data_IF_363933083929
#
_entry.id   IF_363933083929
#
_cell.length_a   1.000
_cell.length_b   1.000
_cell.length_c   1.000
_cell.angle_alpha   90.00
_cell.angle_beta   90.00
_cell.angle_gamma   90.00
#
_symmetry.space_group_name_H-M   'P 1'
#
loop_
_entity.id
_entity.type
_entity.pdbx_description
1 polymer ?
#
# COMPACT_ATOMS: atom_id res chain seq x y z
N UNK A 1 17.41 -14.59 -2.10
CA UNK A 1 16.58 -13.40 -2.50
C UNK A 1 15.41 -13.75 -1.43
N UNK A 2 15.27 -12.85 -0.36
CA UNK A 2 14.18 -12.58 0.00
C UNK A 2 12.87 -12.17 -0.45
N UNK A 3 12.07 -12.66 -1.04
CA UNK A 3 10.82 -12.64 -1.28
C UNK A 3 9.73 -12.01 0.04
N UNK A 4 9.75 -10.79 0.04
CA UNK A 4 9.64 -10.12 1.25
C UNK A 4 7.83 -10.61 1.80
N UNK A 5 7.42 -10.94 2.77
CA UNK A 5 6.26 -11.35 3.28
C UNK A 5 5.01 -10.44 2.48
N UNK A 6 5.51 -9.20 1.97
CA UNK A 6 4.17 -8.66 1.47
C UNK A 6 3.90 -9.22 -0.12
N UNK A 7 4.97 -10.35 -0.49
CA UNK A 7 3.97 -11.25 -1.92
C UNK A 7 3.34 -12.08 -1.65
N UNK A 8 3.67 -12.61 -0.47
CA UNK A 8 3.03 -13.68 0.24
C UNK A 8 1.47 -12.97 0.51
N UNK A 9 1.11 -12.52 1.10
CA UNK A 9 0.19 -11.49 1.49
C UNK A 9 -0.56 -10.89 0.16
N UNK A 10 0.27 -10.44 -0.74
CA UNK A 10 -0.88 -10.14 -1.87
C UNK A 10 -2.07 -12.09 -2.18
N UNK A 11 -0.84 -12.90 -2.60
CA UNK A 11 -1.45 -13.89 -3.12
C UNK A 11 -2.37 -14.46 -1.81
N UNK A 12 -2.28 -14.01 -0.77
CA UNK A 12 -3.44 -14.19 0.24
C UNK A 12 -4.50 -13.53 0.95
N UNK A 13 -4.72 -12.49 -0.18
CA UNK A 13 -6.22 -11.33 -0.11
C UNK A 13 -7.12 -12.27 -0.45
N UNK A 14 -8.11 -12.83 0.52
CA UNK A 14 -9.33 -13.24 0.44
C UNK A 14 -10.54 -12.36 0.03
N UNK A 15 -9.44 -11.09 -0.44
CA UNK A 15 -10.89 -10.09 -0.95
C UNK A 15 -10.68 -10.77 -2.89
N UNK A 16 -11.97 -10.99 -2.71
CA UNK A 16 -12.53 -11.63 -4.10
C UNK A 16 -13.73 -11.03 -4.96
N UNK A 17 -13.78 -9.59 -4.23
CA UNK A 17 -15.18 -8.71 -4.54
C UNK A 17 -14.54 -7.27 -4.05
N UNK A 18 -14.53 -6.54 -5.06
CA UNK A 18 -14.08 -4.91 -4.79
C UNK A 18 -14.78 -4.27 -3.52
N UNK A 19 -14.14 -3.80 -2.98
CA UNK A 19 -14.64 -2.88 -1.52
C UNK A 19 -15.30 -2.39 -1.81
N UNK A 20 -15.63 -1.38 -2.91
CA UNK A 20 -16.95 -0.25 -3.27
C UNK A 20 -18.33 -1.34 -4.14
N UNK A 21 -17.57 -2.59 -4.33
CA UNK A 21 -19.01 -2.95 -4.48
C UNK A 21 -19.66 -3.39 -3.12
N UNK A 22 -18.58 -3.92 -2.32
CA UNK A 22 -19.14 -4.45 -0.98
C UNK A 22 -19.60 -3.31 -0.70
N UNK A 23 -19.32 -2.05 -0.36
CA UNK A 23 -20.08 -0.74 -0.03
C UNK A 23 -21.51 -0.78 -0.50
N UNK A 24 -21.67 -1.00 -1.93
CA UNK A 24 -22.62 -0.44 -2.93
C UNK A 24 -23.89 -1.55 -2.32
N UNK A 25 -23.41 -2.58 -1.98
CA UNK A 25 -24.40 -4.01 -1.43
C UNK A 25 -25.07 -4.01 0.18
N UNK A 26 -24.20 -3.27 0.82
CA UNK A 26 -24.50 -2.90 2.20
C UNK A 26 -23.80 -4.04 2.81
N UNK A 27 -22.39 -4.21 2.58
CA UNK A 27 -21.56 -5.50 3.49
C UNK A 27 -20.28 -4.80 3.39
N UNK A 28 -19.96 -3.85 3.72
CA UNK A 28 -18.66 -3.24 4.51
C UNK A 28 -17.71 -3.83 5.22
N UNK A 29 -18.21 -3.96 6.31
CA UNK A 29 -17.88 -4.95 7.16
C UNK A 29 -17.37 -6.46 6.82
N UNK A 30 -17.81 -7.24 5.59
CA UNK A 30 -17.15 -7.95 5.11
C UNK A 30 -15.49 -7.60 4.61
N UNK A 31 -14.95 -6.75 4.19
CA UNK A 31 -13.84 -6.48 4.20
C UNK A 31 -13.25 -5.82 5.25
N UNK A 32 -13.70 -5.54 6.43
CA UNK A 32 -12.94 -5.48 7.61
C UNK A 32 -12.90 -6.14 8.24
N UNK A 33 -13.54 -7.22 8.19
CA UNK A 33 -13.47 -8.91 8.76
C UNK A 33 -12.36 -9.23 8.24
N UNK A 34 -12.56 -9.69 6.95
CA UNK A 34 -11.54 -10.63 6.06
C UNK A 34 -10.14 -9.74 6.31
N UNK A 35 -9.78 -8.43 6.24
CA UNK A 35 -8.82 -7.95 6.07
C UNK A 35 -8.03 -8.34 7.83
N UNK A 36 -8.48 -7.79 9.00
CA UNK A 36 -8.70 -8.14 10.10
C UNK A 36 -7.88 -9.40 10.53
N UNK A 37 -8.82 -10.50 10.50
CA UNK A 37 -8.64 -11.54 10.41
C UNK A 37 -7.13 -12.45 9.85
N UNK A 38 -7.13 -11.65 8.56
CA UNK A 38 -5.77 -12.13 8.02
C UNK A 38 -4.33 -11.32 8.80
N UNK A 39 -4.67 -10.26 9.16
CA UNK A 39 -3.28 -9.44 9.65
C UNK A 39 -3.76 -9.81 11.51
N UNK A 40 -4.26 -9.81 11.77
CA UNK A 40 -4.39 -11.20 13.31
C UNK A 40 -3.41 -12.04 13.24
N UNK A 41 -3.86 -12.99 12.22
CA UNK A 41 -3.16 -14.40 12.36
C UNK A 41 -1.54 -13.72 12.27
N UNK A 42 -1.04 -12.86 11.49
CA UNK A 42 0.21 -12.32 10.93
C UNK A 42 0.75 -12.02 12.41
N UNK A 43 0.19 -11.02 13.15
CA UNK A 43 0.39 -10.53 14.29
C UNK A 43 0.70 -11.31 15.14
N UNK A 44 -0.23 -12.51 15.14
CA UNK A 44 -0.41 -12.92 16.67
C UNK A 44 0.96 -14.62 16.18
N UNK A 45 1.34 -14.68 15.18
CA UNK A 45 2.09 -15.81 14.91
C UNK A 45 3.58 -14.73 15.13
N UNK A 46 3.86 -13.68 14.68
CA UNK A 46 5.17 -12.83 15.07
C UNK A 46 4.88 -11.80 16.40
N UNK A 47 4.00 -11.84 17.00
CA UNK A 47 4.68 -11.23 18.57
C UNK A 47 5.43 -11.89 19.24
N UNK A 48 6.40 -11.41 19.84
CA UNK A 48 6.28 -9.53 20.22
C UNK A 48 6.85 -8.94 19.36
N UNK A 49 7.41 -9.39 18.24
CA UNK A 49 8.08 -8.63 17.15
C UNK A 49 6.94 -8.13 16.31
N UNK A 50 7.83 -6.72 15.86
CA UNK A 50 6.63 -6.10 14.90
C UNK A 50 6.37 -6.23 13.57
N UNK A 51 5.41 -6.33 13.42
CA UNK A 51 4.62 -6.63 11.85
C UNK A 51 4.61 -4.79 10.97
N UNK A 52 4.68 -4.67 9.91
CA UNK A 52 4.32 -4.14 9.38
C UNK A 52 3.26 -4.27 8.06
N UNK A 53 2.10 -4.09 8.35
CA UNK A 53 1.18 -3.92 7.00
C UNK A 53 1.16 -3.05 5.85
N UNK A 54 1.88 -3.36 4.96
CA UNK A 54 1.13 -2.70 3.33
C UNK A 54 -0.05 -2.66 3.19
N UNK A 55 -0.62 -0.75 3.37
CA UNK A 55 -1.76 -0.77 2.39
C UNK A 55 -2.16 -1.67 0.71
N UNK A 56 -3.39 -1.48 0.59
CA UNK A 56 -3.33 -2.10 -0.48
C UNK A 56 -2.46 -1.27 -1.79
N UNK A 57 -1.85 -1.94 -2.24
CA UNK A 57 -1.65 -1.44 -3.75
C UNK A 57 -1.65 -1.71 -5.27
N UNK A 58 -2.80 -2.36 -5.68
CA UNK A 58 -3.42 -3.01 -6.52
C UNK A 58 -3.71 -1.92 -7.82
N UNK A 59 -3.07 -2.32 -8.99
CA UNK A 59 -3.70 -1.72 -10.15
C UNK A 59 -4.66 -1.58 -10.71
N UNK A 60 -5.18 -0.78 -11.46
CA UNK A 60 -6.94 -0.70 -11.43
C UNK A 60 -7.14 -1.69 -12.07
N UNK A 61 -6.12 -2.55 -13.18
CA UNK A 61 -6.61 -3.85 -13.63
C UNK A 61 -7.16 -5.00 -13.25
N UNK A 62 -6.32 -5.11 -11.96
CA UNK A 62 -5.98 -5.76 -10.84
C UNK A 62 -7.49 -5.81 -9.81
N UNK A 63 -7.97 -4.64 -9.68
CA UNK A 63 -8.94 -4.37 -8.91
C UNK A 63 -10.53 -4.70 -9.88
N UNK A 64 -10.18 -4.20 -11.10
CA UNK A 64 -11.01 -4.38 -12.28
C UNK A 64 -11.58 -5.94 -11.64
N UNK A 65 -10.96 -6.75 -12.56
CA UNK A 65 -10.84 -8.48 -12.54
C UNK A 65 -11.24 -9.00 -10.94
N UNK A 66 -11.89 -8.24 -9.72
CA UNK A 66 -11.72 -8.36 -8.59
C UNK A 66 -13.66 -8.37 -9.18
N UNK A 67 -14.65 -9.09 -8.11
CA UNK A 67 -16.51 -9.08 -8.72
C UNK A 67 -16.61 -7.71 -8.54
N UNK A 68 -17.29 -7.33 -9.47
CA UNK A 68 -18.12 -5.62 -9.39
C UNK A 68 -16.48 -4.97 -9.59
N UNK A 69 -15.97 -5.08 -9.90
CA UNK A 69 -14.56 -3.95 -9.56
C UNK A 69 -14.81 -3.55 -11.58
N UNK A 70 -15.59 -3.82 -12.41
CA UNK A 70 -15.43 -3.19 -13.69
C UNK A 70 -16.23 -2.01 -13.67
N UNK A 71 -17.36 -1.78 -12.63
CA UNK A 71 -18.54 -0.68 -12.48
C UNK A 71 -17.11 0.56 -11.66
N UNK A 72 -16.07 0.44 -11.60
CA UNK A 72 -15.38 1.16 -10.07
C UNK A 72 -14.26 1.46 -10.66
N UNK A 73 -13.77 0.76 -11.64
CA UNK A 73 -12.21 1.20 -12.05
C UNK A 73 -11.87 1.34 -13.68
N UNK A 74 -11.20 2.67 -13.65
CA UNK A 74 -10.84 2.66 -15.41
C UNK A 74 -9.99 2.37 -16.03
N UNK A 75 -10.22 2.23 -17.20
CA UNK A 75 -9.04 1.44 -18.63
C UNK A 75 -7.82 2.71 -18.33
N UNK A 76 -6.97 2.56 -17.73
CA UNK A 76 -5.57 2.88 -17.98
C UNK A 76 -4.59 2.33 -18.75
N UNK A 77 -4.00 3.13 -19.55
CA UNK A 77 -3.25 2.80 -20.92
C UNK A 77 -2.01 2.11 -19.86
N UNK A 78 -1.86 2.94 -19.40
CA UNK A 78 -0.38 2.52 -17.77
C UNK A 78 -0.73 2.08 -16.66
N UNK A 79 -0.51 0.58 -16.06
CA UNK A 79 -0.95 0.34 -14.68
C UNK A 79 0.37 0.45 -14.52
N UNK A 80 1.30 0.72 -14.30
CA UNK A 80 2.59 1.32 -13.74
C UNK A 80 2.64 2.37 -13.29
N UNK A 81 2.12 3.63 -14.04
CA UNK A 81 2.01 5.46 -13.75
C UNK A 81 0.63 5.39 -13.35
N UNK A 82 -0.73 4.40 -13.52
CA UNK A 82 -2.20 4.63 -13.08
C UNK A 82 -2.15 5.10 -11.87
N UNK A 83 -3.42 4.96 -12.02
CA UNK A 83 -4.42 5.39 -10.37
C UNK A 83 -4.26 4.11 -9.13
N UNK A 84 -2.88 4.52 -8.32
CA UNK A 84 -2.84 3.05 -7.51
C UNK A 84 -2.16 4.07 -6.33
N UNK A 85 -2.07 3.17 -5.14
CA UNK A 85 -0.92 3.34 -3.94
C UNK A 85 -1.96 4.92 -2.79
N UNK A 86 -1.19 5.84 -2.86
CA UNK A 86 -1.61 6.78 -2.24
C UNK A 86 -2.85 7.97 -2.52
N UNK A 87 -2.55 7.97 -3.90
CA UNK A 87 -3.35 8.65 -5.24
C UNK A 87 -4.99 8.18 -4.72
N UNK A 88 -5.45 6.92 -4.09
CA UNK A 88 -6.61 6.29 -4.34
C UNK A 88 -7.07 6.47 -3.00
N UNK A 89 -6.40 6.60 -2.08
CA UNK A 89 -6.23 7.01 -0.44
C UNK A 89 -7.59 7.98 -0.20
N UNK A 90 -6.92 9.58 -1.02
CA UNK A 90 -7.91 10.36 -0.86
C UNK A 90 -8.63 10.81 -1.94
N UNK A 91 -8.80 10.12 -3.04
CA UNK A 91 -9.32 10.40 -3.81
C UNK A 91 -11.25 10.45 -3.62
N UNK A 92 -12.11 10.95 -4.01
CA UNK A 92 -13.29 11.16 -3.46
C UNK A 92 -13.78 9.64 -4.00
N UNK A 93 -13.76 9.33 -4.56
CA UNK A 93 -13.89 7.50 -5.49
C UNK A 93 -13.57 6.75 -5.20
N UNK A 94 -12.56 6.41 -4.05
CA UNK A 94 -12.07 5.66 -3.55
C UNK A 94 -12.00 5.83 -1.82
N UNK A 95 -11.78 7.02 -1.47
CA UNK A 95 -11.71 7.00 -0.05
C UNK A 95 -12.20 6.29 1.09
N UNK A 96 -13.60 5.90 0.95
CA UNK A 96 -14.73 5.37 1.67
C UNK A 96 -14.28 3.33 1.49
N UNK A 97 -13.65 2.67 0.81
CA UNK A 97 -12.52 1.96 0.39
C UNK A 97 -11.33 1.77 1.17
N UNK A 98 -10.86 3.18 1.02
CA UNK A 98 -9.31 3.33 1.71
C UNK A 98 -9.86 3.10 3.89
N UNK A 99 -11.09 3.78 4.11
CA UNK A 99 -11.71 3.78 5.61
C UNK A 99 -11.44 2.02 6.50
N UNK A 100 -11.90 1.69 5.08
CA UNK A 100 -12.72 0.47 5.72
C UNK A 100 -10.94 -0.20 5.83
N UNK A 101 -10.22 -0.32 5.20
CA UNK A 101 -8.53 -0.78 5.49
C UNK A 101 -8.13 -0.34 7.05
N UNK A 102 -8.17 0.85 6.93
CA UNK A 102 -8.41 1.94 8.69
C UNK A 102 -8.70 0.94 9.37
N UNK A 103 -9.93 0.60 9.28
CA UNK A 103 -11.39 -0.04 10.31
C UNK A 103 -10.77 -1.03 10.41
N UNK A 104 -9.98 -1.81 9.44
CA UNK A 104 -9.37 -2.99 9.96
C UNK A 104 -7.93 -3.02 10.61
N UNK A 105 -6.72 -2.39 10.63
CA UNK A 105 -5.74 -2.33 11.15
C UNK A 105 -6.62 -1.50 13.11
N UNK A 106 -7.32 -1.23 12.93
CA UNK A 106 -7.90 -0.23 14.13
C UNK A 106 -8.55 -1.38 15.21
N UNK A 107 -9.45 -2.57 14.23
CA UNK A 107 -9.76 -3.47 15.15
C UNK A 107 -8.87 -4.48 15.50
N UNK A 108 -7.69 -4.80 14.39
CA UNK A 108 -6.59 -5.64 15.34
C UNK A 108 -6.06 -5.07 16.10
N UNK A 109 -5.53 -3.67 16.24
CA UNK A 109 -4.93 -2.95 17.00
C UNK A 109 -5.67 -2.97 18.29
N UNK A 110 -7.08 -2.84 18.21
CA UNK A 110 -7.68 -2.48 19.92
C UNK A 110 -8.43 -3.61 20.31
N UNK A 111 -9.78 -4.15 19.16
CA UNK A 111 -10.44 -5.19 19.84
C UNK A 111 -9.35 -6.84 19.63
N UNK A 112 -8.52 -6.90 18.99
CA UNK A 112 -7.47 -7.86 19.45
C UNK A 112 -6.56 -8.18 19.90
N UNK A 113 -6.24 -6.23 20.30
CA UNK A 113 -5.41 -5.93 21.44
C UNK A 113 -3.84 -6.50 20.24
N UNK A 114 -3.65 -6.62 19.65
CA UNK A 114 -2.14 -6.65 18.68
C UNK A 114 -1.71 -6.06 18.76
N UNK A 115 -0.83 -4.42 19.65
CA UNK A 115 0.01 -3.42 19.73
C UNK A 115 1.11 -4.01 17.94
N UNK A 116 1.95 -4.60 18.42
CA UNK A 116 2.85 -5.04 17.32
C UNK A 116 2.57 -4.42 15.76
N UNK A 117 1.37 -4.25 15.08
CA UNK A 117 1.09 -3.85 14.25
C UNK A 117 1.37 -2.35 14.16
N UNK A 118 1.98 -2.22 12.93
CA UNK A 118 2.19 -1.03 12.28
C UNK A 118 1.79 -1.07 10.71
N UNK A 119 2.14 0.16 9.57
CA UNK A 119 1.55 0.21 8.41
C UNK A 119 2.22 1.07 7.71
N UNK A 120 2.32 1.01 6.33
CA UNK A 120 3.06 1.18 5.18
C UNK A 120 2.06 1.70 3.91
N UNK A 121 2.72 2.75 3.76
CA UNK A 121 2.06 3.89 2.77
C UNK A 121 2.44 3.16 1.22
N UNK A 122 1.98 2.60 0.44
CA UNK A 122 2.45 2.29 -1.21
C UNK A 122 2.48 3.41 -1.69
N UNK A 123 3.23 3.64 -2.68
CA UNK A 123 2.92 4.25 -4.00
C UNK A 123 3.19 5.62 -3.71
N UNK A 124 3.29 6.79 -3.15
CA UNK A 124 3.38 7.96 -2.71
C UNK A 124 4.29 8.76 -3.69
N UNK A 125 3.87 9.33 -4.61
CA UNK A 125 4.44 10.31 -5.37
C UNK A 125 5.15 11.58 -4.43
N UNK A 126 3.75 12.39 -3.71
CA UNK A 126 4.38 13.51 -3.20
C UNK A 126 4.14 14.04 -1.86
N UNK A 127 4.81 14.66 -1.51
CA UNK A 127 4.58 15.22 0.00
C UNK A 127 3.02 15.00 0.66
N UNK A 128 2.38 16.11 -0.31
CA UNK A 128 0.98 16.75 -0.21
C UNK A 128 0.08 15.04 -0.04
N UNK A 129 0.36 14.18 -1.19
CA UNK A 129 -0.44 12.52 -0.77
C UNK A 129 -0.05 12.42 0.63
N UNK A 130 0.97 12.39 0.74
CA UNK A 130 1.34 11.79 2.05
C UNK A 130 0.71 12.65 3.65
N UNK A 131 0.28 13.80 3.48
CA UNK A 131 0.11 14.62 3.99
C UNK A 131 -1.25 14.39 4.17
N UNK A 132 -2.06 14.13 2.69
CA UNK A 132 -3.78 13.65 2.98
C UNK A 132 -3.93 12.26 3.37
N UNK A 133 -2.89 11.36 3.22
CA UNK A 133 -3.28 10.24 3.81
C UNK A 133 -3.11 9.82 4.93
N UNK A 134 -2.21 10.33 5.77
CA UNK A 134 -1.69 10.00 7.19
C UNK A 134 -2.76 11.06 8.27
N UNK A 135 -3.52 12.23 7.50
CA UNK A 135 -4.78 12.71 7.85
C UNK A 135 -5.69 11.66 8.03
N UNK A 136 -6.08 11.38 7.04
CA UNK A 136 -7.29 10.10 6.88
C UNK A 136 -7.01 9.74 7.71
N UNK A 137 -5.82 8.85 7.87
CA UNK A 137 -5.66 7.90 8.95
C UNK A 137 -6.02 8.55 10.37
N UNK A 138 -5.36 9.24 10.45
CA UNK A 138 -5.71 9.94 11.92
C UNK A 138 -7.19 10.34 11.97
N UNK A 139 -7.48 10.54 11.18
CA UNK A 139 -9.28 10.95 11.48
C UNK A 139 -9.56 9.45 11.36
N UNK A 140 -9.42 8.21 10.82
CA UNK A 140 -9.68 7.14 11.33
C UNK A 140 -9.32 6.19 12.90
N UNK A 141 -8.52 7.31 13.58
CA UNK A 141 -7.61 6.86 14.92
C UNK A 141 -6.87 6.24 14.89
N UNK A 142 -6.16 6.10 13.62
CA UNK A 142 -4.65 5.74 13.25
C UNK A 142 -3.56 6.53 13.06
N UNK A 143 -3.31 7.64 14.75
CA UNK A 143 -2.37 8.30 14.54
C UNK A 143 -1.23 7.73 15.11
N UNK A 144 0.07 8.17 14.14
CA UNK A 144 1.30 8.34 14.06
C UNK A 144 1.61 8.26 15.85
N UNK A 145 2.25 7.48 16.34
CA UNK A 145 3.06 7.92 17.66
C UNK A 145 4.28 6.59 18.17
N UNK A 146 4.11 6.72 19.24
CA UNK A 146 5.23 5.49 19.95
C UNK A 146 4.92 4.21 19.74
N UNK A 147 3.72 4.00 20.31
CA UNK A 147 3.38 2.44 19.83
C UNK A 147 2.50 2.56 18.68
N UNK A 148 2.35 3.37 17.25
CA UNK A 148 2.46 2.96 16.42
C UNK A 148 3.02 3.64 15.17
N UNK A 149 3.81 2.74 14.50
CA UNK A 149 4.57 3.71 13.23
C UNK A 149 3.95 3.68 11.86
N UNK A 150 4.33 4.63 11.03
CA UNK A 150 4.25 4.64 9.75
C UNK A 150 5.18 4.71 8.81
N UNK A 151 5.01 3.59 7.78
CA UNK A 151 6.31 3.65 7.12
C UNK A 151 5.63 3.92 5.91
N UNK A 152 7.05 4.50 4.57
CA UNK A 152 6.77 4.86 3.59
C UNK A 152 7.45 3.93 2.71
N UNK A 153 6.75 3.47 1.18
CA UNK A 153 7.58 2.47 0.67
C UNK A 153 8.24 3.59 -0.37
N UNK A 154 9.70 3.75 -0.18
CA UNK A 154 10.21 4.27 -1.39
C UNK A 154 10.68 3.44 -2.36
N UNK A 155 9.90 3.74 -3.26
CA UNK A 155 10.03 3.41 -4.23
C UNK A 155 9.56 4.39 -5.92
N UNK A 156 9.62 5.25 -5.77
CA UNK A 156 9.21 6.66 -6.50
C UNK A 156 10.81 7.37 -6.32
N UNK A 157 11.16 8.44 -7.64
CA UNK A 157 12.38 8.73 -7.31
C UNK A 157 12.21 9.74 -6.78
N UNK A 158 10.98 10.63 -6.30
CA UNK A 158 10.37 11.77 -5.65
C UNK A 158 10.80 11.36 -4.12
N UNK A 159 10.30 9.92 -3.54
CA UNK A 159 10.66 9.60 -2.10
C UNK A 159 12.27 10.04 -1.84
N UNK A 160 12.71 9.68 -3.25
CA UNK A 160 14.45 9.79 -2.40
C UNK A 160 14.75 11.09 -2.55
N UNK A 161 14.65 12.27 -3.17
CA UNK A 161 15.00 13.41 -3.62
C UNK A 161 14.03 14.72 -2.45
N UNK A 162 13.33 14.24 -1.80
CA UNK A 162 12.27 14.64 -0.90
C UNK A 162 12.34 13.92 0.12
N UNK A 163 13.20 12.56 0.23
CA UNK A 163 13.26 12.05 1.77
C UNK A 163 13.20 12.92 3.12
N UNK A 164 13.67 14.29 3.35
CA UNK A 164 13.50 15.33 4.27
C UNK A 164 12.37 15.65 4.52
N UNK A 165 11.08 16.02 3.73
CA UNK A 165 9.96 16.25 3.79
C UNK A 165 8.86 15.29 3.89
N UNK A 166 9.25 14.15 3.59
CA UNK A 166 8.58 13.17 3.90
C UNK A 166 9.06 12.27 5.04
N UNK A 167 9.90 12.75 5.85
CA UNK A 167 10.33 12.49 7.48
C UNK A 167 9.27 13.33 8.25
N UNK A 168 9.08 14.47 7.56
CA UNK A 168 7.59 14.99 8.62
C UNK A 168 6.61 13.67 9.30
N UNK A 169 5.97 13.32 8.28
CA UNK A 169 4.90 12.33 8.39
C UNK A 169 5.16 10.83 8.43
N UNK A 170 6.60 10.17 8.39
CA UNK A 170 6.68 8.68 8.70
C UNK A 170 7.67 8.81 9.31
N UNK A 171 7.86 7.12 10.00
CA UNK A 171 8.68 7.14 10.69
C UNK A 171 9.86 6.06 10.06
N UNK A 172 9.94 5.85 8.61
CA UNK A 172 10.97 5.26 7.98
C UNK A 172 10.45 4.86 7.10
N UNK A 173 11.50 3.99 5.69
CA UNK A 173 11.07 3.72 4.85
C UNK A 173 11.50 2.21 4.51
N UNK A 174 10.56 1.79 3.35
CA UNK A 174 10.84 -0.01 3.31
C UNK A 174 11.01 0.41 1.86
N UNK A 175 12.44 -0.37 1.15
CA UNK A 175 13.08 0.11 -0.08
C UNK A 175 11.74 -1.02 -1.13
N UNK A 176 11.35 -0.22 -2.12
CA UNK A 176 10.23 -1.10 -3.26
C UNK A 176 11.41 -1.30 -4.29
N UNK A 177 12.19 -1.93 -4.77
CA UNK A 177 13.34 -1.91 -5.74
C UNK A 177 12.55 -1.94 -6.77
N UNK A 178 11.75 -2.78 -6.86
CA UNK A 178 11.09 -2.90 -8.11
C UNK A 178 10.60 -1.99 -9.00
N UNK A 179 9.85 -1.06 -8.50
CA UNK A 179 9.19 0.02 -8.84
C UNK A 179 10.32 1.11 -8.67
N UNK A 180 11.26 1.47 -8.24
CA UNK A 180 12.02 1.97 -8.02
C UNK A 180 13.27 1.90 -9.32
N UNK A 181 13.22 0.63 -9.58
CA UNK A 181 14.07 0.24 -10.76
C UNK A 181 13.42 1.01 -12.17
N UNK A 182 11.85 0.05 -12.03
CA UNK A 182 11.27 0.96 -13.17
C UNK A 182 11.26 2.70 -13.81
N UNK A 183 10.88 2.64 -12.72
CA UNK A 183 10.80 4.10 -12.44
C UNK A 183 12.32 5.19 -12.89
N UNK A 184 13.28 4.52 -12.07
CA UNK A 184 14.43 5.29 -12.08
C UNK A 184 15.41 5.14 -13.73
N UNK A 185 14.83 4.30 -14.26
CA UNK A 185 15.65 3.60 -15.58
C UNK A 185 14.46 3.57 -16.90
N UNK A 186 13.24 4.18 -16.73
CA UNK A 186 11.97 4.82 -17.28
C UNK A 186 11.44 3.27 -18.21
N UNK A 187 11.82 2.31 -17.60
CA UNK A 187 11.36 0.93 -18.29
C UNK A 187 10.45 0.01 -17.54
N UNK A 188 9.45 -0.63 -17.80
CA UNK A 188 8.40 -1.46 -17.74
C UNK A 188 9.10 -2.83 -17.90
N UNK A 189 8.85 -3.58 -16.71
CA UNK A 189 9.59 -5.33 -16.23
C UNK A 189 8.93 -6.09 -17.33
N UNK A 190 7.42 -5.60 -16.99
CA UNK A 190 6.29 -6.45 -17.82
C UNK A 190 6.07 -6.35 -19.01
N UNK A 191 6.93 -5.27 -19.85
CA UNK A 191 6.70 -5.08 -20.92
C UNK A 191 7.85 -5.91 -21.92
N UNK A 192 7.52 -6.57 -22.83
CA UNK A 192 8.64 -7.77 -23.43
C UNK A 192 9.70 -7.14 -23.92
N UNK A 193 9.27 -6.21 -24.72
CA UNK A 193 10.31 -5.01 -25.76
C UNK A 193 11.26 -4.45 -25.03
N UNK A 194 10.92 -3.98 -23.23
CA UNK A 194 12.13 -2.88 -23.03
C UNK A 194 12.31 -3.88 -21.42
N UNK A 195 11.85 -4.95 -21.19
CA UNK A 195 12.27 -5.79 -19.79
C UNK A 195 13.49 -5.71 -19.84
N UNK A 196 14.38 -6.30 -21.10
CA UNK A 196 15.63 -6.19 -21.15
C UNK A 196 16.41 -5.46 -20.35
N UNK A 197 16.00 -3.90 -20.49
CA UNK A 197 16.41 -2.72 -19.55
C UNK A 197 16.46 -3.05 -18.37
N UNK A 198 15.63 -3.63 -17.65
CA UNK A 198 15.22 -3.70 -16.43
C UNK A 198 16.79 -4.37 -15.81
N UNK A 199 17.19 -3.65 -14.92
CA UNK A 199 18.79 -3.98 -13.78
C UNK A 199 18.50 -3.39 -12.71
N UNK A 200 17.72 -4.24 -11.70
CA UNK A 200 18.06 -3.58 -10.53
C UNK A 200 19.15 -3.31 -9.58
N UNK A 201 20.81 -3.93 -10.06
CA UNK A 201 21.95 -3.43 -10.09
C UNK A 201 22.45 -2.42 -10.70
N UNK A 202 21.92 -1.77 -11.72
CA UNK A 202 21.74 -0.88 -11.98
C UNK A 202 22.80 0.71 -11.04
N UNK A 203 23.90 1.27 -11.79
CA UNK A 203 24.71 2.07 -11.16
C UNK A 203 23.83 3.37 -10.20
N UNK A 204 22.99 3.72 -11.38
CA UNK A 204 21.36 4.68 -10.88
C UNK A 204 20.72 4.04 -9.93
N UNK A 205 20.30 3.27 -10.02
CA UNK A 205 19.19 2.68 -8.92
C UNK A 205 20.01 2.42 -7.75
N UNK A 206 21.12 1.70 -7.82
CA UNK A 206 21.96 1.87 -6.60
C UNK A 206 22.35 2.84 -5.46
N UNK A 207 22.39 3.80 -6.52
CA UNK A 207 22.60 5.49 -5.89
C UNK A 207 21.39 6.20 -5.48
N UNK A 208 19.99 5.91 -5.77
CA UNK A 208 18.87 6.04 -5.35
C UNK A 208 18.44 5.38 -3.99
N UNK A 209 19.47 3.81 -3.78
CA UNK A 209 18.94 3.51 -2.54
C UNK A 209 19.93 4.10 -1.20
N UNK A 210 21.28 4.38 -1.62
CA UNK A 210 21.77 4.80 -0.46
C UNK A 210 21.52 6.34 -0.09
#
# INVERSE_FOLDING_TARGET
>A
MSRGLGDVYKRQTYIHEHPLYLIKIGQPEKVVDQLAEGIRQVCQAMAPRPVTMRFSDFKSSEYRDLKGGDEFEPNEPSALLGWRGASRYYDPKYIEAFKLECMAVRKVREEFGLKNLNVMIPFCRNVEECEKVTKIMADCGLSRGKDFKVWLMAEIPSNIILADQFNKFVDGYSIGSNDLTMLVLGCDRDNDTVSHIYDDRNLAVRRAIR
#
